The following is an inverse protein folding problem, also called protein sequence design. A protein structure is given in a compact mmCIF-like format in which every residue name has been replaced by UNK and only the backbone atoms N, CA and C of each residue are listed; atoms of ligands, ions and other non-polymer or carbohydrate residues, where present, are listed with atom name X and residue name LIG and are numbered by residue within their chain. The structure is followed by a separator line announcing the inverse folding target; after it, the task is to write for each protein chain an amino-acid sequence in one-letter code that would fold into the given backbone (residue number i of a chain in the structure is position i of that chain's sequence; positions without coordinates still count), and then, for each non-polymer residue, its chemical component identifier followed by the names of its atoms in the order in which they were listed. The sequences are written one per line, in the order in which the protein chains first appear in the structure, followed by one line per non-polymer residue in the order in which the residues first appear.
data_IF_868590974827
#
_entry.id   IF_868590974827
#
_cell.length_a   1.000
_cell.length_b   1.000
_cell.length_c   1.000
_cell.angle_alpha   90.00
_cell.angle_beta   90.00
_cell.angle_gamma   90.00
#
_symmetry.space_group_name_H-M   'P 1'
#
loop_
_entity.id
_entity.type
_entity.pdbx_description
1 polymer ?
#
# COMPACT_ATOMS: atom_id res chain seq x y z
N UNK A 1 9.37 15.71 -8.47
CA UNK A 1 8.45 15.06 -7.28
C UNK A 1 6.82 14.69 -7.59
N UNK A 2 6.71 14.06 -7.65
CA UNK A 2 4.90 14.12 -7.92
C UNK A 2 4.50 14.71 -6.42
N UNK A 3 3.20 15.31 -6.94
CA UNK A 3 2.12 16.43 -5.51
C UNK A 3 1.42 14.85 -5.12
N UNK A 4 1.03 15.49 -4.24
CA UNK A 4 -0.30 14.21 -3.57
C UNK A 4 -1.21 13.20 -4.33
N UNK A 5 -1.98 14.11 -5.01
CA UNK A 5 -3.06 13.70 -5.69
C UNK A 5 -2.45 12.51 -6.54
N UNK A 6 -1.32 12.39 -7.46
CA UNK A 6 -0.65 11.69 -8.58
C UNK A 6 -0.23 10.69 -7.96
N UNK A 7 0.53 10.86 -6.79
CA UNK A 7 0.98 9.64 -5.91
C UNK A 7 0.14 9.27 -5.50
N UNK A 8 -1.13 9.15 -4.85
CA UNK A 8 -2.30 8.35 -4.82
C UNK A 8 -2.45 7.97 -5.65
N UNK A 9 -2.97 8.37 -6.70
CA UNK A 9 -3.64 8.04 -8.47
C UNK A 9 -2.61 6.79 -8.53
N UNK A 10 -1.00 7.32 -8.53
CA UNK A 10 -0.10 5.57 -9.18
C UNK A 10 0.09 5.05 -8.00
N UNK A 11 -0.34 4.70 -7.07
CA UNK A 11 -0.14 4.14 -5.75
C UNK A 11 -2.03 2.98 -6.18
N UNK A 12 -2.62 3.72 -5.98
CA UNK A 12 -4.25 3.62 -6.53
C UNK A 12 -4.13 2.34 -7.83
N UNK A 13 -2.98 3.01 -9.05
CA UNK A 13 -3.01 2.15 -10.42
C UNK A 13 -2.37 1.17 -10.15
N UNK A 14 -1.33 0.89 -9.26
CA UNK A 14 -0.29 -0.23 -8.85
C UNK A 14 -0.85 -1.12 -8.21
N UNK A 15 -1.61 -0.76 -7.05
CA UNK A 15 -2.01 -1.77 -6.01
C UNK A 15 -3.04 -2.37 -5.67
N UNK A 16 -4.46 -2.41 -6.18
CA UNK A 16 -5.60 -1.84 -6.27
C UNK A 16 -5.47 -3.17 -7.45
N UNK A 17 -5.12 -3.45 -8.77
CA UNK A 17 -5.01 -4.47 -9.35
C UNK A 17 -4.28 -5.70 -8.82
N UNK A 18 -2.97 -5.29 -8.15
CA UNK A 18 -2.28 -6.66 -7.80
C UNK A 18 -2.60 -7.32 -6.48
N UNK A 19 -3.61 -6.51 -5.49
CA UNK A 19 -4.48 -6.34 -4.38
C UNK A 19 -5.43 -7.52 -5.06
N UNK A 20 -6.39 -6.91 -5.52
CA UNK A 20 -7.82 -7.21 -6.52
C UNK A 20 -7.51 -8.91 -7.00
N UNK A 21 -6.43 -9.18 -7.57
CA UNK A 21 -6.46 -10.28 -8.12
C UNK A 21 -5.79 -11.24 -7.53
N UNK A 22 -4.86 -10.88 -6.60
CA UNK A 22 -4.41 -12.29 -4.84
C UNK A 22 -5.67 -12.39 -4.58
N UNK A 23 -6.10 -11.46 -3.79
CA UNK A 23 -7.56 -11.92 -2.93
C UNK A 23 -8.75 -12.41 -3.90
N UNK A 24 -8.79 -12.78 -5.27
CA UNK A 24 -9.52 -13.12 -5.84
C UNK A 24 -9.48 -14.61 -6.11
N UNK A 25 -7.52 -14.89 -6.29
CA UNK A 25 -6.82 -16.08 -6.66
C UNK A 25 -6.58 -16.92 -5.31
N UNK A 26 -6.07 -16.22 -4.90
CA UNK A 26 -5.31 -16.70 -3.20
C UNK A 26 -6.51 -17.10 -2.47
N UNK A 27 -7.83 -16.30 -2.18
CA UNK A 27 -8.67 -16.50 -1.02
C UNK A 27 -9.70 -16.22 -1.54
N UNK A 28 -10.27 -16.51 -2.52
CA UNK A 28 -11.71 -16.65 -3.55
C UNK A 28 -12.34 -15.43 -3.36
N UNK A 29 -12.25 -14.18 -2.74
CA UNK A 29 -13.07 -13.64 -2.27
C UNK A 29 -13.74 -12.79 -3.95
N UNK A 30 -14.85 -12.32 -3.65
CA UNK A 30 -15.48 -11.53 -4.96
C UNK A 30 -14.91 -10.28 -5.43
N UNK A 31 -15.04 -9.98 -6.49
CA UNK A 31 -14.53 -9.38 -7.47
C UNK A 31 -14.32 -7.97 -6.72
N UNK A 32 -15.76 -7.47 -6.64
CA UNK A 32 -16.26 -6.15 -6.32
C UNK A 32 -15.72 -5.93 -4.49
N UNK A 33 -15.40 -7.21 -3.99
CA UNK A 33 -15.07 -7.21 -2.60
C UNK A 33 -13.20 -6.60 -2.52
N UNK A 34 -13.11 -7.47 -3.57
CA UNK A 34 -11.69 -7.62 -3.34
C UNK A 34 -10.89 -5.98 -3.81
N UNK A 35 -11.61 -5.42 -4.90
CA UNK A 35 -11.64 -4.03 -5.41
C UNK A 35 -11.21 -2.92 -4.34
N UNK A 36 -13.15 -3.16 -3.54
CA UNK A 36 -13.30 -2.37 -2.51
C UNK A 36 -12.32 -2.65 -1.62
N UNK A 37 -11.95 -4.11 -1.27
CA UNK A 37 -10.62 -3.69 0.34
C UNK A 37 -9.70 -3.54 -0.31
N UNK A 38 -8.96 -3.65 -1.24
CA UNK A 38 -8.07 -2.96 -1.72
C UNK A 38 -7.97 -1.76 -1.71
N UNK A 39 -8.70 -0.95 -2.58
CA UNK A 39 -8.78 0.57 -2.67
C UNK A 39 -9.22 1.07 -1.24
N UNK A 40 -10.36 0.89 -0.16
CA UNK A 40 -10.27 1.32 1.00
C UNK A 40 -8.91 1.26 2.10
N UNK A 41 -8.31 -0.07 2.08
CA UNK A 41 -7.01 0.00 2.83
C UNK A 41 -6.14 0.96 1.95
N UNK A 42 -6.04 1.28 1.07
CA UNK A 42 -5.01 2.10 0.31
C UNK A 42 -4.93 3.90 0.87
N UNK A 43 -6.59 3.82 0.64
CA UNK A 43 -7.59 5.23 0.72
C UNK A 43 -7.08 5.62 2.89
N UNK A 44 -6.73 4.71 3.71
CA UNK A 44 -6.27 4.72 4.99
C UNK A 44 -5.41 4.74 5.03
N UNK A 45 -4.48 4.21 4.79
CA UNK A 45 -3.33 4.18 4.71
C UNK A 45 -2.60 5.35 4.36
N UNK A 46 -2.19 5.57 3.11
CA UNK A 46 -1.53 6.21 2.09
C UNK A 46 -1.59 7.65 2.34
N UNK A 47 -2.56 8.67 2.73
CA UNK A 47 -3.12 9.56 3.62
C UNK A 47 -2.23 10.12 4.97
N UNK A 48 -2.46 9.00 5.58
CA UNK A 48 -1.37 9.01 6.97
C UNK A 48 0.45 8.92 6.26
N UNK A 49 0.34 8.20 5.83
CA UNK A 49 2.05 7.96 5.05
C UNK A 49 2.23 8.73 4.28
N UNK A 50 1.90 9.86 3.73
CA UNK A 50 2.03 10.75 2.80
C UNK A 50 2.29 11.70 4.16
N UNK A 51 1.50 12.69 4.80
CA UNK A 51 1.01 13.31 5.60
C UNK A 51 2.96 13.19 6.66
N UNK A 52 3.03 12.02 7.35
CA UNK A 52 4.10 11.86 7.55
C UNK A 52 5.59 12.00 7.17
N UNK A 53 5.90 10.95 5.77
CA UNK A 53 7.02 11.36 5.26
C UNK A 53 7.00 13.11 4.42
N UNK A 54 6.10 13.58 4.15
CA UNK A 54 5.90 14.89 3.61
C UNK A 54 6.88 15.82 4.73
N UNK A 55 6.59 15.81 6.22
CA UNK A 55 7.24 16.49 7.04
C UNK A 55 8.59 16.47 7.61
N UNK A 56 8.97 14.83 7.34
CA UNK A 56 10.76 14.56 7.13
C UNK A 56 11.47 14.60 6.11
N UNK A 57 10.71 15.02 4.75
CA UNK A 57 11.50 15.63 3.68
C UNK A 57 12.94 15.96 3.80
N UNK A 58 13.65 15.40 3.33
CA UNK A 58 15.48 16.12 3.73
C UNK A 58 16.10 16.05 4.96
N UNK A 59 15.84 14.94 5.86
CA UNK A 59 16.42 14.50 6.74
C UNK A 59 17.50 13.33 6.54
N UNK A 60 18.41 13.59 7.00
CA UNK A 60 19.56 12.23 6.76
C UNK A 60 19.10 10.70 6.97
N UNK A 61 18.25 10.72 7.90
CA UNK A 61 17.53 9.72 8.53
C UNK A 61 16.49 9.32 7.38
N UNK A 62 16.25 9.67 6.21
CA UNK A 62 14.68 9.72 5.30
C UNK A 62 14.82 8.14 4.85
N UNK A 63 15.72 7.50 4.05
CA UNK A 63 15.54 6.19 3.98
C UNK A 63 14.94 5.42 4.91
N UNK A 64 15.56 5.60 6.16
CA UNK A 64 15.35 4.56 7.19
C UNK A 64 13.89 4.76 7.64
N UNK A 65 12.96 5.90 8.24
CA UNK A 65 12.18 6.42 8.08
C UNK A 65 11.09 5.93 6.89
N UNK A 66 12.00 6.04 5.92
CA UNK A 66 10.78 5.51 4.84
C UNK A 66 10.72 3.98 4.78
N UNK A 67 11.45 3.12 5.24
CA UNK A 67 11.57 1.14 5.37
C UNK A 67 10.47 1.45 6.68
N UNK A 68 10.88 2.21 7.02
CA UNK A 68 10.04 2.05 8.95
C UNK A 68 8.33 2.18 8.52
N UNK A 69 8.31 3.56 7.71
CA UNK A 69 6.93 3.83 7.76
C UNK A 69 6.05 2.94 6.93
N UNK A 70 6.83 2.08 6.18
CA UNK A 70 6.34 1.44 4.68
C UNK A 70 6.06 -0.17 5.60
N UNK A 71 6.89 -0.27 6.53
CA UNK A 71 6.51 -1.56 7.30
C UNK A 71 5.42 -1.38 7.97
N UNK A 72 5.19 0.01 8.90
CA UNK A 72 4.04 0.00 9.71
C UNK A 72 2.48 0.05 8.59
N UNK A 73 2.52 0.73 7.50
CA UNK A 73 1.54 0.56 6.13
C UNK A 73 1.16 -0.63 6.70
N UNK A 74 2.10 -1.70 5.73
CA UNK A 74 2.15 -3.16 5.21
C UNK A 74 1.32 -3.94 6.95
N UNK A 75 1.58 -3.52 8.00
CA UNK A 75 1.39 -4.47 8.97
C UNK A 75 -0.39 -3.73 9.19
N UNK A 76 -0.59 -2.63 9.04
CA UNK A 76 -1.86 -1.83 9.12
C UNK A 76 -2.76 -2.66 8.22
N UNK A 77 -2.02 -2.45 6.97
CA UNK A 77 -2.71 -3.28 5.82
C UNK A 77 -3.48 -4.55 5.59
N UNK A 78 -2.80 -5.48 6.39
CA UNK A 78 -2.80 -6.65 6.55
C UNK A 78 -3.67 -7.01 7.49
N UNK A 79 -3.70 -6.23 8.89
CA UNK A 79 -4.68 -6.24 9.96
C UNK A 79 -5.85 -6.02 9.69
N UNK A 80 -6.12 -4.46 8.50
CA UNK A 80 -7.45 -4.24 7.74
C UNK A 80 -8.15 -5.14 7.17
N UNK A 81 -7.51 -5.80 6.01
CA UNK A 81 -7.58 -7.28 5.29
C UNK A 81 -7.84 -8.04 5.67
N UNK A 82 -7.53 -8.63 7.25
CA UNK A 82 -7.62 -9.99 8.16
C UNK A 82 -9.07 -9.84 9.00
N UNK A 83 -8.78 -7.97 9.01
CA UNK A 83 -10.44 -7.61 9.82
C UNK A 83 -11.71 -7.86 8.83
N UNK A 84 -11.66 -7.26 7.50
CA UNK A 84 -13.08 -7.41 6.67
C UNK A 84 -12.80 -8.20 5.98
N UNK A 85 -11.51 -8.81 5.80
CA UNK A 85 -12.34 -10.70 5.17
C UNK A 85 -12.22 -11.56 6.07
N UNK A 86 -12.57 -11.19 7.58
CA UNK A 86 -12.43 -12.45 8.92
C UNK A 86 -11.29 -13.59 8.55
N UNK A 87 -10.24 -12.93 8.14
CA UNK A 87 -9.73 -14.18 8.10
C UNK A 87 -8.09 -13.82 8.88
N UNK A 88 -7.18 -14.81 9.07
CA UNK A 88 -6.25 -14.99 10.08
C UNK A 88 -4.85 -15.16 9.41
N UNK A 89 -4.68 -15.06 8.54
CA UNK A 89 -3.58 -15.33 7.64
C UNK A 89 -2.34 -14.65 7.31
N UNK A 90 -1.37 -14.89 7.86
CA UNK A 90 0.03 -14.23 8.01
C UNK A 90 0.07 -14.27 6.27
N UNK A 91 0.16 -14.96 5.12
CA UNK A 91 -0.07 -14.35 4.17
C UNK A 91 -0.37 -12.55 3.37
N UNK A 92 -1.51 -12.71 4.41
CA UNK A 92 -1.93 -11.22 4.07
C UNK A 92 -0.73 -10.22 4.33
N UNK A 93 0.19 -10.50 5.46
CA UNK A 93 1.47 -8.91 5.39
C UNK A 93 2.06 -9.52 4.64
N UNK A 94 2.61 -10.72 3.55
CA UNK A 94 3.10 -10.90 2.22
C UNK A 94 3.13 -10.16 1.96
N UNK A 95 1.45 -10.22 1.24
CA UNK A 95 0.98 -9.38 0.22
C UNK A 95 1.36 -7.97 0.10
N UNK A 96 0.65 -7.32 1.84
CA UNK A 96 0.75 -6.21 1.69
C UNK A 96 2.27 -5.75 1.72
N UNK A 97 3.29 -6.54 1.59
CA UNK A 97 4.99 -6.02 1.67
C UNK A 97 5.04 -5.77 0.10
N UNK A 98 4.64 -6.93 -0.21
CA UNK A 98 5.38 -7.18 -1.88
C UNK A 98 4.25 -6.04 -3.04
N UNK A 99 2.76 -5.65 -2.84
CA UNK A 99 2.43 -4.98 -3.09
C UNK A 99 2.97 -3.48 -3.02
N UNK A 100 3.07 -2.89 -1.74
CA UNK A 100 3.64 -1.77 -1.10
C UNK A 100 5.25 -1.39 -2.20
N UNK A 101 5.80 -2.78 -1.81
CA UNK A 101 7.20 -2.33 -2.51
C UNK A 101 7.54 -2.42 -3.65
N UNK A 102 6.18 -3.13 -4.74
CA UNK A 102 6.17 -2.94 -6.22
C UNK A 102 5.51 -1.32 -6.60
N UNK A 103 4.91 -0.86 -5.34
CA UNK A 103 4.24 0.85 -5.33
C UNK A 103 5.38 1.87 -5.30
N UNK A 104 6.03 1.39 -4.09
CA UNK A 104 7.39 2.31 -4.13
C UNK A 104 8.12 2.04 -4.90
N UNK A 105 8.57 0.87 -5.73
CA UNK A 105 9.54 0.82 -7.25
C UNK A 105 8.48 1.46 -7.66
N UNK A 106 7.61 1.75 -8.08
CA UNK A 106 6.54 2.23 -9.33
C UNK A 106 6.74 3.92 -9.13
N UNK A 107 6.73 4.14 -8.04
CA UNK A 107 6.94 5.60 -7.36
C UNK A 107 8.37 5.95 -8.14
N UNK A 108 9.65 4.99 -7.51
CA UNK A 108 10.68 5.58 -7.78
C UNK A 108 11.42 6.12 -9.16
N UNK A 109 10.50 4.56 -10.02
CA UNK A 109 10.75 4.80 -11.81
C UNK A 109 10.14 6.25 -12.08
N UNK A 110 8.96 6.73 -11.90
CA UNK A 110 8.15 7.61 -12.03
C UNK A 110 8.52 8.99 -11.80
N UNK A 111 9.50 9.16 -10.66
CA UNK A 111 10.16 9.79 -10.48
C UNK A 111 11.63 10.08 -10.96
N UNK A 112 12.16 9.21 -11.74
CA UNK A 112 13.72 9.24 -12.14
C UNK A 112 13.32 9.60 -13.68
N UNK A 113 12.09 9.10 -14.42
CA UNK A 113 12.09 10.38 -15.81
C UNK A 113 11.34 12.09 -15.38
#
# INVERSE_FOLDING_TARGET
MLRYPAALALTLAVEVPLYAVALRFGWRTRWPTAVAAAAAVNLVTHPVLWTVLSQLRGAGAYPAVLVGAEAAVCAVEAVLLAWWLRRRDGLLLVLAVAVNATSVLAGLIAASV
#
